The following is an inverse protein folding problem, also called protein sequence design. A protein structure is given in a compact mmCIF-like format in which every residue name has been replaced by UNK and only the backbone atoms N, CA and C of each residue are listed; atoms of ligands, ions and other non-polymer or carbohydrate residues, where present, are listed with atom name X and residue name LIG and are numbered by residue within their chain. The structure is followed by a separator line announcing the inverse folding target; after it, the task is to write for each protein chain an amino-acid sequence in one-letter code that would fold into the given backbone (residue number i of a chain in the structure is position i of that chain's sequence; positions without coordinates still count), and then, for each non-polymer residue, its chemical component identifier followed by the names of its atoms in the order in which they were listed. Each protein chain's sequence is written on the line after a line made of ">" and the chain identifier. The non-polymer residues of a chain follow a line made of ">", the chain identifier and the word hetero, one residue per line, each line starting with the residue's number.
data_IF_080804406423
#
_entry.id   IF_080804406423
#
_cell.length_a   1.000
_cell.length_b   1.000
_cell.length_c   1.000
_cell.angle_alpha   90.00
_cell.angle_beta   90.00
_cell.angle_gamma   90.00
#
_symmetry.space_group_name_H-M   'P 1'
#
loop_
_entity.id
_entity.type
_entity.pdbx_description
1 polymer ?
#
# COMPACT_ATOMS: atom_id res chain seq x y z
N UNK A 1 -1.42 52.82 31.98
CA UNK A 1 -0.26 52.25 31.47
C UNK A 1 0.51 50.68 31.73
N UNK A 2 0.11 50.17 32.49
CA UNK A 2 -0.03 48.64 32.93
C UNK A 2 -0.60 48.01 32.25
N UNK A 3 -2.38 48.56 32.05
CA UNK A 3 -3.33 48.08 30.80
C UNK A 3 -3.06 47.37 29.69
N UNK A 4 -2.57 48.38 29.04
CA UNK A 4 -2.00 48.08 27.77
C UNK A 4 -0.86 47.29 27.25
N UNK A 5 -0.29 47.50 28.06
CA UNK A 5 1.07 46.08 27.97
C UNK A 5 0.24 44.88 28.51
N UNK A 6 -0.59 44.51 29.34
CA UNK A 6 -1.73 43.07 29.63
C UNK A 6 -2.17 43.11 28.51
N UNK A 7 -2.74 43.78 28.00
CA UNK A 7 -3.50 43.53 26.54
C UNK A 7 -2.39 43.20 25.51
N UNK A 8 -1.47 43.65 25.19
CA UNK A 8 -0.18 43.44 24.65
C UNK A 8 0.55 41.64 24.76
N UNK A 9 0.44 41.60 25.84
CA UNK A 9 0.89 40.17 26.51
C UNK A 9 -0.68 38.97 26.24
N UNK A 10 -1.36 39.62 26.17
CA UNK A 10 -2.64 38.66 26.10
C UNK A 10 -2.86 38.15 24.97
N UNK A 11 -2.81 39.44 24.02
CA UNK A 11 -2.57 39.59 22.58
C UNK A 11 -1.48 38.35 21.93
N UNK A 12 -0.43 38.62 22.49
CA UNK A 12 0.60 37.64 22.14
C UNK A 12 0.44 36.59 22.55
N UNK A 13 0.06 36.06 23.96
CA UNK A 13 0.00 34.69 23.74
C UNK A 13 -1.03 34.10 22.87
N UNK A 14 -2.47 34.77 22.58
CA UNK A 14 -3.31 34.12 21.52
C UNK A 14 -2.49 34.04 20.25
N UNK A 15 -1.39 34.95 19.58
CA UNK A 15 -1.10 34.85 18.47
C UNK A 15 -0.09 33.36 18.39
N UNK A 16 0.34 33.47 19.43
CA UNK A 16 1.09 31.93 19.98
C UNK A 16 0.52 31.28 20.10
N UNK A 17 -0.62 31.02 20.57
CA UNK A 17 -1.62 29.54 20.87
C UNK A 17 -2.04 29.42 19.04
N UNK A 18 -2.41 30.37 18.61
CA UNK A 18 -2.98 30.30 17.33
C UNK A 18 -2.05 29.69 16.35
N UNK A 19 -0.80 30.28 16.55
CA UNK A 19 0.10 29.88 15.69
C UNK A 19 0.43 28.56 16.12
N UNK A 20 0.62 27.71 17.28
CA UNK A 20 0.99 26.30 17.72
C UNK A 20 -0.50 25.62 17.81
N UNK A 21 -1.59 25.66 17.31
CA UNK A 21 -2.41 25.17 16.99
C UNK A 21 -2.54 24.60 15.37
N UNK A 22 -2.35 26.16 14.64
CA UNK A 22 -1.75 26.02 13.37
C UNK A 22 -0.74 24.92 13.27
N UNK A 23 0.63 25.08 13.36
CA UNK A 23 1.38 23.95 13.83
C UNK A 23 1.52 22.57 13.76
N UNK A 24 0.76 22.32 14.93
CA UNK A 24 0.08 21.35 15.49
C UNK A 24 -0.72 19.96 14.12
N UNK A 25 -1.83 21.32 14.00
CA UNK A 25 -2.71 20.47 13.10
C UNK A 25 -2.33 20.17 11.50
N UNK A 26 -1.31 21.05 11.10
CA UNK A 26 -0.54 20.96 9.89
C UNK A 26 0.35 19.58 10.12
N UNK A 27 1.08 19.31 10.87
CA UNK A 27 2.02 18.60 11.32
C UNK A 27 1.20 17.42 11.25
N UNK A 28 0.01 17.34 12.54
CA UNK A 28 -0.72 16.14 12.67
C UNK A 28 -1.54 15.52 10.93
N UNK A 29 -2.03 16.75 10.20
CA UNK A 29 -2.31 16.83 8.97
C UNK A 29 -1.01 15.78 7.63
N UNK A 30 0.06 15.96 8.23
CA UNK A 30 0.86 15.57 7.18
C UNK A 30 1.62 14.53 8.07
N UNK A 31 1.35 13.95 9.44
CA UNK A 31 2.17 12.70 9.51
C UNK A 31 0.98 11.33 8.81
N UNK A 32 -0.59 11.76 8.88
CA UNK A 32 -1.37 10.99 8.88
C UNK A 32 -1.63 10.63 7.13
N UNK A 33 -1.18 11.58 6.72
CA UNK A 33 -1.00 11.89 4.84
C UNK A 33 0.13 10.89 4.41
N UNK A 34 1.40 11.23 5.12
CA UNK A 34 2.28 10.12 4.95
C UNK A 34 1.77 8.47 5.31
N UNK A 35 1.16 8.57 6.62
CA UNK A 35 1.09 7.11 6.87
C UNK A 35 0.25 6.47 6.24
N UNK A 36 -0.97 6.84 5.54
CA UNK A 36 -1.90 7.02 4.65
C UNK A 36 -1.35 6.25 3.53
N UNK A 37 -0.16 7.11 3.13
CA UNK A 37 0.42 6.78 1.72
C UNK A 37 1.43 5.36 1.86
N UNK A 38 2.02 5.39 3.05
CA UNK A 38 2.87 4.02 3.80
C UNK A 38 2.56 3.20 3.49
N UNK A 39 1.04 2.91 4.10
CA UNK A 39 0.19 2.03 4.23
C UNK A 39 -0.05 1.65 2.95
N UNK A 40 -0.79 2.20 2.12
CA UNK A 40 -1.03 1.99 0.35
C UNK A 40 -0.07 1.32 0.03
N UNK A 41 0.98 1.59 -0.10
CA UNK A 41 2.79 0.98 -0.25
C UNK A 41 2.69 -0.23 -0.25
N UNK A 42 2.62 -0.69 1.25
CA UNK A 42 2.76 -1.67 1.73
C UNK A 42 1.67 -2.62 1.39
N UNK A 43 0.27 -2.42 1.26
CA UNK A 43 -0.51 -3.18 0.61
C UNK A 43 -0.39 -3.63 -0.72
N UNK A 44 -0.15 -2.57 -1.96
CA UNK A 44 0.56 -2.55 -2.69
C UNK A 44 1.87 -3.81 -3.03
N UNK A 45 2.93 -3.72 -2.04
CA UNK A 45 3.90 -4.40 -2.11
C UNK A 45 3.30 -5.78 -1.65
N UNK A 46 2.40 -6.48 -0.90
CA UNK A 46 2.07 -7.41 0.02
C UNK A 46 1.20 -8.11 -1.50
N UNK A 47 0.80 -7.61 -2.25
CA UNK A 47 0.12 -7.82 -3.73
C UNK A 47 1.02 -8.55 -4.46
N UNK A 48 1.99 -7.65 -4.86
CA UNK A 48 3.12 -8.05 -5.45
C UNK A 48 4.00 -9.23 -5.26
N UNK A 49 4.28 -9.17 -3.59
CA UNK A 49 4.84 -10.64 -3.18
C UNK A 49 4.03 -12.12 -3.18
N UNK A 50 3.26 -11.93 -3.47
CA UNK A 50 1.69 -12.73 -3.50
C UNK A 50 1.81 -13.39 -5.03
N UNK A 51 1.97 -12.47 -6.00
CA UNK A 51 1.96 -12.94 -7.34
C UNK A 51 3.16 -13.71 -7.53
N UNK A 52 4.58 -12.84 -7.44
CA UNK A 52 5.81 -13.39 -6.95
C UNK A 52 5.53 -15.20 -6.65
N UNK A 53 4.96 -15.21 -5.76
CA UNK A 53 4.53 -16.21 -4.93
C UNK A 53 4.21 -17.27 -5.72
N UNK A 54 2.56 -17.28 -6.47
CA UNK A 54 1.83 -17.94 -7.16
C UNK A 54 2.55 -18.40 -8.86
N UNK A 55 3.51 -17.10 -9.28
CA UNK A 55 4.48 -17.45 -9.96
C UNK A 55 5.50 -18.63 -9.82
N UNK A 56 5.92 -18.50 -8.30
CA UNK A 56 6.57 -19.60 -8.09
C UNK A 56 6.30 -21.08 -7.75
N UNK A 57 4.97 -20.98 -7.25
CA UNK A 57 3.96 -22.51 -7.56
C UNK A 57 4.11 -22.80 -9.16
N UNK A 58 3.93 -21.98 -9.87
CA UNK A 58 3.51 -22.49 -11.35
C UNK A 58 4.71 -22.89 -11.64
N UNK A 59 5.25 -22.56 -11.71
CA UNK A 59 6.74 -22.94 -12.08
C UNK A 59 7.54 -24.13 -11.64
N UNK A 60 7.17 -24.41 -10.07
CA UNK A 60 7.81 -25.71 -9.53
C UNK A 60 6.80 -26.91 -10.03
N UNK A 61 5.53 -26.37 -10.33
CA UNK A 61 4.85 -27.30 -11.05
C UNK A 61 4.64 -28.33 -12.19
N UNK A 62 5.37 -27.06 -13.16
CA UNK A 62 5.64 -26.80 -14.51
C UNK A 62 6.87 -28.57 -14.43
N UNK A 63 7.83 -27.77 -13.96
CA UNK A 63 9.03 -28.66 -14.15
C UNK A 63 8.78 -29.54 -13.00
N UNK A 64 8.27 -29.98 -11.94
CA UNK A 64 7.94 -31.07 -11.46
C UNK A 64 7.09 -32.39 -12.78
N UNK A 65 6.14 -31.44 -13.52
CA UNK A 65 5.41 -32.51 -14.29
C UNK A 65 6.28 -32.66 -15.87
N UNK A 66 7.63 -31.62 -15.68
CA UNK A 66 8.24 -32.40 -17.15
C UNK A 66 9.10 -33.04 -16.60
N UNK A 67 9.52 -33.34 -15.28
CA UNK A 67 10.72 -34.43 -14.84
C UNK A 67 10.22 -35.42 -14.96
N UNK A 68 8.82 -35.93 -14.63
CA UNK A 68 8.43 -36.58 -13.84
C UNK A 68 7.26 -37.49 -15.20
N UNK A 69 7.35 -36.72 -16.22
CA UNK A 69 6.19 -37.15 -17.05
C UNK A 69 6.86 -36.92 -18.78
N UNK A 70 7.85 -35.77 -18.43
CA UNK A 70 8.04 -35.59 -19.83
C UNK A 70 6.66 -33.99 -20.89
N UNK A 71 5.59 -34.52 -19.51
CA UNK A 71 4.63 -33.45 -20.02
C UNK A 71 4.92 -31.71 -20.60
N UNK A 72 4.63 -31.61 -21.64
CA UNK A 72 4.92 -29.97 -22.25
C UNK A 72 3.69 -29.61 -22.36
N UNK A 73 2.60 -29.83 -22.54
CA UNK A 73 0.97 -30.03 -23.03
C UNK A 73 0.57 -29.76 -21.59
N UNK A 74 -0.27 -28.28 -21.30
CA UNK A 74 -0.77 -28.30 -19.84
C UNK A 74 -2.14 -27.75 -20.75
N UNK A 75 -2.78 -27.46 -21.65
CA UNK A 75 -4.19 -26.85 -21.97
C UNK A 75 -5.04 -27.49 -21.34
N UNK A 76 -4.70 -28.80 -21.14
CA UNK A 76 -6.30 -29.88 -20.41
C UNK A 76 -6.06 -29.74 -18.90
N UNK A 77 -4.77 -28.97 -18.13
CA UNK A 77 -4.26 -29.39 -16.65
C UNK A 77 -5.22 -28.80 -15.92
N UNK A 78 -6.30 -29.44 -15.25
CA UNK A 78 -7.13 -28.32 -14.13
C UNK A 78 -5.93 -27.57 -13.39
N UNK A 79 -5.08 -28.31 -12.40
CA UNK A 79 -4.31 -27.53 -11.90
C UNK A 79 -3.64 -26.19 -12.24
N UNK A 80 -2.82 -26.82 -13.82
CA UNK A 80 -1.92 -25.35 -14.12
C UNK A 80 -3.01 -24.36 -14.46
N UNK A 81 -3.85 -24.53 -15.01
CA UNK A 81 -5.10 -23.82 -15.13
C UNK A 81 -5.87 -22.56 -13.72
N UNK A 82 -5.63 -23.21 -12.90
CA UNK A 82 -5.93 -22.97 -11.27
C UNK A 82 -5.20 -21.84 -10.87
N UNK A 83 -3.82 -22.63 -11.24
CA UNK A 83 -2.83 -21.33 -11.01
C UNK A 83 -2.51 -20.28 -11.31
N UNK A 84 -2.87 -20.72 -12.70
CA UNK A 84 -2.98 -19.50 -13.68
C UNK A 84 -3.84 -18.64 -13.40
N UNK A 85 -5.33 -18.74 -13.13
CA UNK A 85 -6.38 -18.54 -12.74
C UNK A 85 -6.47 -17.19 -11.51
N UNK A 86 -5.56 -17.96 -10.68
CA UNK A 86 -4.85 -17.87 -9.02
C UNK A 86 -4.21 -16.28 -9.77
N UNK A 87 -3.10 -16.25 -10.62
CA UNK A 87 -2.57 -15.24 -10.44
C UNK A 87 -3.33 -14.52 -11.46
N UNK A 88 -3.64 -14.21 -12.11
CA UNK A 88 -4.77 -13.37 -13.24
C UNK A 88 -5.57 -12.86 -12.42
N UNK A 89 -6.31 -13.75 -11.62
CA UNK A 89 -7.20 -12.54 -10.43
C UNK A 89 -6.34 -11.76 -9.51
N UNK A 90 -5.03 -12.62 -8.66
CA UNK A 90 -4.54 -11.48 -8.01
C UNK A 90 -3.56 -10.16 -9.08
N UNK A 91 -3.22 -9.93 -10.10
CA UNK A 91 -2.74 -9.41 -11.07
C UNK A 91 -3.63 -8.24 -11.53
N UNK A 92 -5.33 -8.66 -11.21
CA UNK A 92 -6.37 -7.34 -11.51
C UNK A 92 -6.32 -6.68 -10.45
N UNK A 93 -6.36 -7.46 -9.28
CA UNK A 93 -6.50 -6.95 -7.93
C UNK A 93 -5.20 -5.28 -8.11
N UNK A 94 -3.93 -6.38 -8.51
CA UNK A 94 -2.84 -5.17 -8.58
C UNK A 94 -3.29 -4.26 -9.24
N UNK A 95 -4.04 -4.65 -10.42
CA UNK A 95 -3.65 -3.25 -11.36
C UNK A 95 -5.16 -2.19 -10.83
N UNK A 96 -6.56 -2.78 -10.20
CA UNK A 96 -7.19 -2.26 -9.69
C UNK A 96 -6.61 -1.04 -8.53
N UNK A 97 -5.86 -1.56 -8.05
CA UNK A 97 -5.37 -0.35 -6.96
C UNK A 97 -4.50 0.24 -7.38
N UNK A 98 -3.56 -0.15 -8.27
CA UNK A 98 -2.83 0.93 -8.89
C UNK A 98 -3.29 2.13 -9.62
N UNK A 99 -4.75 1.93 -10.64
CA UNK A 99 -5.62 2.45 -11.29
C UNK A 99 -6.36 3.85 -10.39
N UNK A 100 -6.86 3.09 -8.97
CA UNK A 100 -6.82 4.11 -8.06
C UNK A 100 -6.15 5.30 -7.81
N UNK A 101 -4.99 5.32 -8.23
CA UNK A 101 -4.08 6.04 -8.12
C UNK A 101 -3.66 7.34 -9.07
#
# INVERSE_FOLDING_TARGET
>A
MLDKFLEKIADYKKRMYDSYSSFYSSYHNKTKDILDKTRKRVEIEKIRLEIKRNYYKLGKYVAKQNILSGYSDFSMDDKFNELTANIKKTSEVYNEMKKKH
#
